data_IF_633148517323
#
_entry.id   IF_633148517323
#
_cell.length_a   1.000
_cell.length_b   1.000
_cell.length_c   1.000
_cell.angle_alpha   90.00
_cell.angle_beta   90.00
_cell.angle_gamma   90.00
#
_symmetry.space_group_name_H-M   'P 1'
#
loop_
_entity.id
_entity.type
_entity.pdbx_description
1 polymer ?
#
# COMPACT_ATOMS: atom_id res chain seq x y z
N UNK A 1 -1.26 -20.84 -25.01
CA UNK A 1 -2.15 -20.47 -25.87
C UNK A 1 -3.29 -20.94 -24.63
N UNK A 2 -4.38 -20.22 -25.31
CA UNK A 2 -5.90 -20.79 -24.39
C UNK A 2 -6.75 -20.99 -25.17
N UNK A 3 -7.76 -22.01 -24.70
CA UNK A 3 -8.64 -22.37 -25.53
C UNK A 3 -9.20 -24.12 -25.44
N UNK A 4 -9.90 -24.35 -25.87
CA UNK A 4 -9.86 -25.58 -26.90
C UNK A 4 -8.90 -26.14 -28.01
N UNK A 5 -8.29 -24.96 -28.78
CA UNK A 5 -7.76 -25.70 -29.83
C UNK A 5 -6.15 -25.78 -29.16
N UNK A 6 -5.90 -25.02 -28.18
CA UNK A 6 -4.02 -25.41 -27.32
C UNK A 6 -3.33 -26.38 -27.89
N UNK A 7 -3.45 -27.11 -28.18
CA UNK A 7 -3.18 -28.23 -28.94
C UNK A 7 -1.63 -27.87 -29.49
N UNK A 8 -0.45 -27.64 -28.47
CA UNK A 8 0.53 -27.93 -28.70
C UNK A 8 1.41 -29.36 -27.47
N UNK A 9 2.14 -29.88 -27.97
CA UNK A 9 3.03 -30.53 -27.11
C UNK A 9 3.86 -29.96 -26.25
N UNK A 10 2.93 -29.43 -24.79
CA UNK A 10 3.81 -28.81 -23.89
C UNK A 10 4.20 -29.73 -22.92
N UNK A 11 5.56 -29.32 -22.62
CA UNK A 11 6.25 -30.39 -21.66
C UNK A 11 5.46 -30.66 -20.20
N UNK A 12 5.05 -29.97 -20.03
CA UNK A 12 3.92 -29.44 -18.57
C UNK A 12 2.52 -28.96 -19.08
N UNK A 13 1.49 -30.16 -18.61
CA UNK A 13 0.19 -29.44 -18.75
C UNK A 13 -0.72 -29.77 -17.63
N UNK A 14 -1.29 -28.46 -17.48
CA UNK A 14 -2.51 -28.47 -15.77
C UNK A 14 -4.14 -28.71 -16.47
N UNK A 15 -4.42 -29.17 -15.88
CA UNK A 15 -5.90 -29.96 -16.33
C UNK A 15 -6.38 -28.62 -15.59
N UNK A 16 -7.03 -27.85 -16.81
CA UNK A 16 -7.87 -26.83 -15.78
C UNK A 16 -9.41 -27.28 -15.99
N UNK A 17 -10.28 -28.54 -16.13
CA UNK A 17 -11.04 -28.56 -16.46
C UNK A 17 -12.07 -28.47 -15.69
N UNK A 18 -13.41 -27.47 -15.61
CA UNK A 18 -13.97 -27.06 -14.52
C UNK A 18 -13.19 -25.78 -14.34
N UNK A 19 -12.28 -25.39 -14.50
CA UNK A 19 -11.77 -24.06 -13.49
C UNK A 19 -12.18 -22.89 -14.41
N UNK A 20 -11.79 -21.86 -13.47
CA UNK A 20 -12.31 -20.64 -14.30
C UNK A 20 -10.36 -20.01 -14.44
N UNK A 21 -9.85 -19.47 -15.62
CA UNK A 21 -8.39 -18.92 -15.64
C UNK A 21 -8.72 -17.29 -15.51
N UNK A 22 -8.09 -17.27 -14.46
CA UNK A 22 -8.05 -15.87 -14.63
C UNK A 22 -6.75 -15.03 -14.47
N UNK A 23 -6.22 -13.77 -14.68
CA UNK A 23 -5.38 -12.89 -13.90
C UNK A 23 -4.87 -13.19 -12.47
N UNK A 24 -3.76 -13.57 -12.31
CA UNK A 24 -3.22 -13.19 -10.86
C UNK A 24 -3.89 -11.77 -9.88
N UNK A 25 -4.46 -12.19 -8.91
CA UNK A 25 -4.79 -10.78 -8.13
C UNK A 25 -3.36 -9.75 -7.66
N UNK A 26 -3.70 -8.79 -7.19
CA UNK A 26 -3.22 -7.45 -7.57
C UNK A 26 -3.56 -7.27 -6.07
N UNK A 27 -3.27 -6.47 -4.68
CA UNK A 27 -3.14 -5.95 -3.86
C UNK A 27 -2.50 -4.74 -3.70
N UNK A 28 -3.04 -3.89 -3.42
CA UNK A 28 -2.43 -2.00 -3.52
C UNK A 28 -2.37 -1.76 -2.36
N UNK A 29 -2.76 -2.40 -1.18
CA UNK A 29 -2.61 -1.51 0.22
C UNK A 29 -2.30 -3.15 1.29
N UNK A 30 -0.83 -3.32 1.26
CA UNK A 30 -0.24 -4.59 2.10
C UNK A 30 0.55 -3.79 3.08
N UNK A 31 0.66 -4.56 4.48
CA UNK A 31 1.26 -4.23 5.36
C UNK A 31 2.50 -5.22 5.54
N UNK A 32 3.55 -5.66 5.01
CA UNK A 32 4.84 -6.42 5.16
C UNK A 32 5.48 -6.16 6.34
N UNK A 33 5.79 -5.26 7.42
CA UNK A 33 6.31 -5.01 8.46
C UNK A 33 7.75 -4.93 8.64
N UNK A 34 8.19 -5.18 7.46
CA UNK A 34 9.74 -5.25 7.44
C UNK A 34 10.35 -3.82 6.32
N UNK A 35 11.01 -3.33 6.85
CA UNK A 35 11.83 -3.52 8.23
C UNK A 35 11.39 -3.24 9.40
N UNK A 36 11.65 -3.63 10.40
CA UNK A 36 11.58 -2.96 11.94
C UNK A 36 10.24 -3.72 13.01
N UNK A 37 9.83 -4.54 11.90
CA UNK A 37 8.87 -5.27 12.90
C UNK A 37 8.39 -6.58 12.29
N UNK A 38 9.54 -7.31 11.81
CA UNK A 38 9.99 -8.28 11.75
C UNK A 38 9.36 -9.41 12.26
N UNK A 39 8.53 -8.94 13.98
CA UNK A 39 8.13 -10.03 14.95
C UNK A 39 7.01 -10.44 14.18
N UNK A 40 6.37 -9.49 13.48
CA UNK A 40 4.94 -9.59 12.93
C UNK A 40 4.79 -9.91 11.81
N UNK A 41 5.49 -9.49 10.48
CA UNK A 41 5.40 -10.16 9.17
C UNK A 41 6.85 -9.48 8.91
N UNK A 42 7.15 -10.68 7.76
CA UNK A 42 7.88 -10.37 6.69
C UNK A 42 8.29 -10.56 5.43
N UNK A 43 8.76 -9.60 4.32
CA UNK A 43 8.49 -9.91 3.10
C UNK A 43 8.24 -10.99 2.29
N UNK A 44 8.92 -11.67 3.04
CA UNK A 44 8.67 -12.93 2.93
C UNK A 44 7.36 -13.93 2.99
N UNK A 45 6.96 -13.82 4.38
CA UNK A 45 5.96 -14.61 4.79
C UNK A 45 4.92 -14.08 4.28
N UNK A 46 4.75 -12.50 3.87
CA UNK A 46 3.75 -12.19 3.46
C UNK A 46 3.20 -12.07 1.87
N UNK A 47 4.73 -12.47 1.39
CA UNK A 47 4.64 -12.60 -0.17
C UNK A 47 4.46 -13.79 -0.20
N UNK A 48 4.73 -15.40 0.64
CA UNK A 48 4.31 -16.32 0.43
C UNK A 48 2.94 -16.75 0.50
N UNK A 49 2.12 -15.90 1.83
CA UNK A 49 0.97 -15.69 2.11
C UNK A 49 0.05 -15.18 0.67
N UNK A 50 0.40 -14.14 0.48
CA UNK A 50 0.43 -13.45 -1.28
C UNK A 50 -0.25 -14.38 -2.06
N UNK A 51 0.98 -15.68 -2.37
CA UNK A 51 0.90 -16.45 -3.44
C UNK A 51 -0.45 -17.73 -3.02
N UNK A 52 -0.44 -17.57 -1.62
CA UNK A 52 -1.19 -18.84 -1.63
C UNK A 52 -2.82 -18.52 -1.47
N UNK A 53 -3.08 -17.08 -1.72
CA UNK A 53 -4.27 -16.41 -1.96
C UNK A 53 -4.64 -16.01 -3.50
N UNK A 54 -3.25 -16.51 -4.12
CA UNK A 54 -3.39 -16.11 -5.89
C UNK A 54 -2.94 -14.68 -6.16
N UNK A 55 -2.27 -14.23 -5.33
CA UNK A 55 -1.90 -12.47 -5.43
C UNK A 55 -0.48 -13.01 -6.10
N UNK A 56 -0.54 -12.04 -7.40
CA UNK A 56 0.90 -11.95 -8.28
C UNK A 56 1.81 -10.88 -7.93
N UNK A 57 1.33 -9.48 -7.38
CA UNK A 57 1.82 -8.73 -7.18
C UNK A 57 0.94 -7.86 -6.00
N UNK A 58 2.13 -7.52 -5.12
CA UNK A 58 1.43 -6.66 -3.76
C UNK A 58 1.97 -5.44 -3.31
N UNK A 59 1.75 -4.39 -3.01
CA UNK A 59 2.22 -2.85 -2.60
C UNK A 59 2.48 -3.00 -1.33
N UNK A 60 3.56 -2.62 -0.99
CA UNK A 60 4.01 -2.68 0.55
C UNK A 60 4.08 -1.10 1.14
N UNK A 61 2.72 -0.56 2.18
CA UNK A 61 2.81 0.66 2.56
C UNK A 61 4.15 0.70 3.46
N UNK A 62 3.73 2.39 3.12
CA UNK A 62 5.49 3.21 4.07
C UNK A 62 5.20 3.03 5.24
N UNK A 63 4.78 2.50 6.36
CA UNK A 63 4.52 2.57 7.60
C UNK A 63 5.18 1.53 8.53
N UNK A 64 6.51 1.25 8.08
CA UNK A 64 7.76 0.76 8.39
C UNK A 64 8.48 1.08 9.47
N UNK A 65 9.22 0.83 10.10
CA UNK A 65 10.58 1.23 11.21
C UNK A 65 12.17 0.97 10.60
N UNK A 66 12.70 1.75 9.80
CA UNK A 66 12.64 2.98 9.58
C UNK A 66 11.42 3.45 8.48
N UNK A 67 10.46 4.67 8.62
CA UNK A 67 9.50 4.39 7.47
C UNK A 67 10.37 4.94 6.27
N UNK A 68 9.44 4.29 5.20
CA UNK A 68 9.43 4.02 3.95
C UNK A 68 9.48 5.86 3.28
N UNK A 69 10.45 7.00 3.50
CA UNK A 69 10.70 8.10 3.21
C UNK A 69 11.68 8.16 2.41
N UNK A 70 12.73 7.61 2.11
CA UNK A 70 13.81 7.64 1.43
C UNK A 70 14.21 6.23 0.82
N UNK A 71 14.78 6.97 -0.18
CA UNK A 71 15.33 5.71 -1.46
C UNK A 71 15.83 4.63 -0.50
N UNK A 72 16.64 4.64 0.03
CA UNK A 72 17.44 3.45 0.97
C UNK A 72 16.29 2.85 1.48
N UNK A 73 15.17 2.68 1.93
CA UNK A 73 13.91 2.38 2.50
C UNK A 73 13.51 1.27 1.21
N UNK A 74 13.02 2.50 0.72
CA UNK A 74 12.32 1.40 -0.63
C UNK A 74 13.20 0.42 -1.55
N UNK A 75 14.27 0.72 -1.78
CA UNK A 75 14.86 0.12 -1.78
C UNK A 75 15.15 -1.60 -1.23
N UNK A 76 15.64 -1.20 -0.16
CA UNK A 76 15.45 -2.29 0.59
C UNK A 76 14.44 -3.65 0.75
N UNK A 77 12.94 -2.77 0.85
CA UNK A 77 11.62 -3.17 0.68
C UNK A 77 11.93 -4.42 -0.54
N UNK A 78 12.08 -3.30 -1.92
CA UNK A 78 12.07 -3.96 -3.13
C UNK A 78 13.09 -4.99 -3.33
N UNK A 79 14.48 -5.08 -2.92
CA UNK A 79 15.41 -6.16 -2.82
C UNK A 79 14.72 -7.42 -1.80
N UNK A 80 14.15 -7.15 -0.92
CA UNK A 80 13.81 -8.32 0.02
C UNK A 80 13.10 -9.32 -0.93
N UNK A 81 11.64 -8.29 -1.37
CA UNK A 81 10.42 -8.65 -2.49
C UNK A 81 11.57 -9.57 -3.35
N UNK A 82 12.41 -9.08 -4.32
CA UNK A 82 12.80 -9.74 -4.98
C UNK A 82 13.46 -11.12 -4.73
N UNK A 83 14.45 -11.24 -3.64
CA UNK A 83 15.09 -12.03 -3.05
C UNK A 83 13.83 -13.30 -2.66
N UNK A 84 13.09 -13.02 -2.08
CA UNK A 84 11.78 -13.34 -2.03
C UNK A 84 11.35 -14.34 -3.46
N UNK A 85 11.11 -13.60 -4.23
CA UNK A 85 10.91 -14.20 -5.97
C UNK A 85 9.55 -15.07 -6.06
N UNK A 86 8.84 -14.61 -5.15
CA UNK A 86 7.73 -15.17 -4.92
C UNK A 86 6.05 -14.85 -5.88
N UNK A 87 6.40 -13.37 -5.50
CA UNK A 87 5.31 -12.30 -6.49
C UNK A 87 5.94 -10.83 -6.70
N UNK A 88 5.22 -9.97 -7.09
CA UNK A 88 6.09 -8.22 -7.34
C UNK A 88 5.74 -7.88 -6.11
N UNK A 89 7.01 -7.09 -5.63
CA UNK A 89 6.32 -6.43 -4.06
C UNK A 89 6.99 -5.16 -4.06
N UNK A 90 5.97 -4.42 -4.98
CA UNK A 90 6.30 -2.90 -5.31
C UNK A 90 6.25 -1.94 -3.79
N UNK A 91 7.43 -1.35 -3.59
CA UNK A 91 7.25 -0.28 -2.17
C UNK A 91 6.02 0.58 -2.40
N UNK A 92 5.54 1.58 -1.25
CA UNK A 92 4.92 2.57 -1.56
C UNK A 92 5.69 3.47 -0.66
N UNK A 93 5.91 4.75 -0.95
CA UNK A 93 6.71 5.63 -0.50
C UNK A 93 6.07 6.80 0.74
N UNK A 94 6.61 6.84 1.56
CA UNK A 94 5.54 8.04 2.17
C UNK A 94 5.47 9.02 1.56
N UNK A 95 4.43 10.08 1.87
CA UNK A 95 4.55 11.63 1.29
C UNK A 95 5.47 12.40 2.02
N UNK A 96 5.09 12.09 2.99
CA UNK A 96 5.77 13.01 4.08
C UNK A 96 6.97 12.36 5.28
N UNK A 97 7.56 12.88 5.69
CA UNK A 97 8.88 12.42 6.55
C UNK A 97 8.40 12.32 7.52
N UNK A 98 8.64 10.87 7.56
CA UNK A 98 8.00 10.18 9.19
C UNK A 98 6.64 10.00 9.22
N UNK A 99 6.13 9.89 8.64
CA UNK A 99 4.59 10.03 8.31
C UNK A 99 4.06 10.89 9.12
N UNK A 100 4.39 12.41 9.23
CA UNK A 100 4.31 13.65 10.37
C UNK A 100 3.84 14.49 9.86
N UNK A 101 3.17 14.41 8.59
CA UNK A 101 2.36 15.32 7.37
C UNK A 101 2.88 17.02 7.57
N UNK A 102 4.04 17.35 7.83
CA UNK A 102 5.00 18.39 8.14
C UNK A 102 5.71 18.91 7.19
N UNK A 103 6.68 17.86 6.48
CA UNK A 103 7.45 17.76 5.45
C UNK A 103 7.27 16.78 4.43
N UNK A 104 7.27 16.87 3.13
CA UNK A 104 7.48 16.19 1.72
C UNK A 104 8.87 15.07 2.62
N UNK A 105 8.41 13.73 2.11
CA UNK A 105 9.57 12.99 2.17
C UNK A 105 10.10 12.84 0.53
N UNK A 106 11.46 11.87 0.28
CA UNK A 106 12.19 12.31 -0.92
C UNK A 106 11.68 11.34 -2.26
N UNK A 107 10.25 12.21 -2.54
CA UNK A 107 9.50 11.80 -3.62
C UNK A 107 9.80 11.34 -4.70
N UNK A 108 11.43 11.98 -5.09
CA UNK A 108 11.81 12.10 -6.16
C UNK A 108 13.07 10.89 -6.25
N UNK A 109 13.53 11.48 -5.34
CA UNK A 109 14.34 9.96 -5.19
C UNK A 109 14.42 8.65 -4.91
N UNK A 110 13.34 8.55 -4.13
CA UNK A 110 12.06 7.23 -4.07
C UNK A 110 11.86 6.62 -5.93
N UNK A 111 11.10 7.66 -6.37
CA UNK A 111 11.22 7.09 -8.01
C UNK A 111 12.03 7.60 -8.83
N UNK A 112 13.43 7.87 -8.66
CA UNK A 112 14.40 7.31 -9.76
C UNK A 112 14.96 5.98 -9.05
N UNK A 113 14.98 6.01 -7.76
CA UNK A 113 15.80 4.55 -7.33
C UNK A 113 14.85 3.26 -8.05
N UNK A 114 16.11 2.14 -7.74
CA UNK A 114 16.16 0.34 -8.68
C UNK A 114 14.10 0.83 -8.32
N UNK A 115 13.85 1.00 -7.45
CA UNK A 115 12.38 0.59 -6.10
C UNK A 115 11.31 0.74 -7.31
N UNK A 116 11.39 1.87 -8.02
CA UNK A 116 10.77 2.88 -9.01
C UNK A 116 9.39 3.32 -8.03
N UNK A 117 8.98 3.54 -7.54
CA UNK A 117 7.96 4.14 -6.62
C UNK A 117 7.41 5.18 -7.57
N UNK A 118 6.44 5.24 -7.42
CA UNK A 118 5.25 5.55 -8.47
C UNK A 118 3.80 5.86 -7.80
N UNK A 119 3.34 5.38 -6.12
CA UNK A 119 2.24 5.00 -5.18
C UNK A 119 2.95 6.13 -3.85
N UNK A 120 2.51 7.03 -3.78
CA UNK A 120 3.17 7.58 -2.17
C UNK A 120 1.52 7.65 -1.43
N UNK A 121 2.13 7.25 0.29
CA UNK A 121 0.85 7.04 0.93
C UNK A 121 1.49 7.51 2.34
N UNK A 122 0.77 8.42 3.50
CA UNK A 122 1.12 8.28 4.79
C UNK A 122 0.37 7.50 5.54
N UNK A 123 -0.30 6.00 5.06
CA UNK A 123 -1.25 5.13 5.34
C UNK A 123 -0.97 4.70 7.09
N UNK A 124 -1.95 4.85 7.61
CA UNK A 124 -2.13 4.50 9.15
C UNK A 124 -2.16 6.24 10.17
N UNK A 125 -1.73 7.26 9.01
CA UNK A 125 -1.95 8.29 9.46
C UNK A 125 -2.04 9.35 8.01
N UNK A 126 -3.26 10.49 8.04
CA UNK A 126 -3.55 11.44 7.06
C UNK A 126 -2.56 12.56 6.61
N UNK A 127 -2.34 12.76 5.47
CA UNK A 127 -1.85 14.57 4.98
C UNK A 127 -3.05 15.47 5.37
N UNK A 128 -3.21 15.83 6.43
CA UNK A 128 -3.85 16.84 6.76
C UNK A 128 -4.01 18.53 6.38
N UNK A 129 -2.80 18.64 5.85
CA UNK A 129 -1.79 19.74 5.73
C UNK A 129 -2.57 20.20 3.93
N UNK A 130 -3.50 21.08 3.74
CA UNK A 130 -3.62 21.21 2.15
C UNK A 130 -2.73 21.53 1.77
N UNK A 131 -1.84 22.36 2.14
CA UNK A 131 -0.43 22.97 1.60
C UNK A 131 0.10 21.88 1.32
N UNK A 132 0.71 21.19 2.37
CA UNK A 132 1.38 19.57 2.21
C UNK A 132 1.13 18.81 0.66
N UNK A 133 -0.54 18.72 1.19
CA UNK A 133 -0.80 17.57 0.18
C UNK A 133 -0.97 18.49 -1.58
N UNK A 134 -1.08 19.59 -1.75
CA UNK A 134 -0.88 20.46 -2.69
C UNK A 134 0.15 20.14 -3.52
N UNK A 135 0.80 20.26 -2.73
CA UNK A 135 3.02 20.24 -2.98
C UNK A 135 2.97 18.88 -3.40
N UNK A 136 2.44 17.69 -2.63
CA UNK A 136 3.03 16.34 -3.21
C UNK A 136 2.33 16.36 -4.77
N UNK A 137 0.80 16.51 -4.60
CA UNK A 137 0.41 16.25 -5.53
C UNK A 137 1.33 16.96 -7.14
N UNK A 138 1.38 18.04 -6.83
CA UNK A 138 2.19 19.10 -8.12
C UNK A 138 3.48 18.22 -8.31
N UNK A 139 4.30 17.85 -7.54
CA UNK A 139 5.41 16.93 -7.49
C UNK A 139 5.50 16.09 -8.10
N UNK A 140 4.74 15.29 -7.57
CA UNK A 140 4.56 13.52 -7.98
C UNK A 140 4.04 13.44 -9.51
N UNK A 141 3.09 14.31 -10.05
CA UNK A 141 3.10 14.72 -11.36
C UNK A 141 4.39 15.10 -12.44
N UNK A 142 5.36 14.98 -12.12
CA UNK A 142 6.66 15.37 -12.69
C UNK A 142 7.40 13.90 -13.49
N UNK A 143 7.05 12.99 -13.02
CA UNK A 143 7.29 11.41 -12.48
C UNK A 143 6.11 10.67 -12.69
N UNK A 144 4.66 11.26 -13.04
CA UNK A 144 2.96 9.98 -13.02
C UNK A 144 3.42 9.55 -12.00
N UNK A 145 3.79 9.67 -11.00
CA UNK A 145 3.66 9.14 -9.48
C UNK A 145 1.72 9.54 -9.02
N UNK A 146 1.06 8.92 -7.99
CA UNK A 146 0.23 9.05 -7.15
C UNK A 146 -0.06 9.20 -5.93
N UNK A 147 -1.19 9.87 -5.07
CA UNK A 147 -1.20 9.91 -4.10
C UNK A 147 -2.31 9.16 -3.61
N UNK A 148 -1.68 7.78 -2.27
CA UNK A 148 -2.95 7.58 -2.34
C UNK A 148 -3.20 7.84 -0.37
N UNK A 149 -4.42 8.25 -0.37
CA UNK A 149 -4.44 9.35 0.93
C UNK A 149 -5.69 8.22 1.65
N UNK A 150 -5.05 8.66 2.93
CA UNK A 150 -5.59 7.96 4.19
C UNK A 150 -6.58 8.84 4.84
N UNK A 151 -7.91 8.97 4.02
CA UNK A 151 -8.93 10.09 4.56
C UNK A 151 -8.88 9.62 6.06
N UNK A 152 -8.91 10.80 6.73
CA UNK A 152 -9.48 10.72 7.84
C UNK A 152 -8.74 12.11 9.06
N UNK A 153 -9.86 13.07 8.95
CA UNK A 153 -9.72 14.31 9.32
C UNK A 153 -8.72 13.60 10.89
N UNK A 154 -7.48 13.88 11.50
CA UNK A 154 -7.38 13.58 12.82
C UNK A 154 -8.24 14.61 14.32
N UNK A 155 -8.56 15.80 13.72
CA UNK A 155 -9.07 16.15 15.06
C UNK A 155 -10.66 15.79 15.48
N UNK A 156 -11.27 15.59 14.48
CA UNK A 156 -13.00 14.73 14.16
C UNK A 156 -12.47 13.01 14.98
N UNK A 157 -11.57 12.48 14.40
CA UNK A 157 -11.19 11.19 14.57
C UNK A 157 -10.54 10.59 16.45
N UNK A 158 -10.36 11.97 16.70
CA UNK A 158 -9.47 11.77 18.39
C UNK A 158 -10.30 10.93 19.11
N UNK A 159 -10.06 9.98 19.87
CA UNK A 159 -10.79 8.89 20.83
C UNK A 159 -11.65 8.08 20.03
N UNK A 160 -11.96 8.37 18.68
CA UNK A 160 -13.15 7.88 17.85
C UNK A 160 -12.89 5.72 17.97
N UNK A 161 -13.67 5.03 18.96
CA UNK A 161 -13.48 3.64 18.45
C UNK A 161 -14.24 2.87 17.73
N UNK A 162 -15.24 3.28 17.29
CA UNK A 162 -15.82 2.86 16.17
C UNK A 162 -16.84 3.64 15.10
N UNK A 163 -17.54 3.49 14.42
CA UNK A 163 -18.37 4.21 13.56
C UNK A 163 -19.45 4.85 13.91
N UNK A 164 -19.41 6.26 13.68
CA UNK A 164 -20.73 7.33 14.91
C UNK A 164 -22.08 7.30 14.42
N UNK A 165 -23.08 6.54 14.94
CA UNK A 165 -24.28 6.09 14.60
C UNK A 165 -25.28 5.63 15.61
N UNK A 166 -26.18 5.29 15.58
CA UNK A 166 -27.23 4.46 16.19
C UNK A 166 -26.56 3.31 17.35
N UNK A 167 -25.52 2.92 16.97
CA UNK A 167 -24.98 1.71 17.55
C UNK A 167 -24.05 2.66 18.91
N UNK A 168 -23.36 3.40 18.21
CA UNK A 168 -22.24 3.92 18.90
C UNK A 168 -22.84 4.98 19.94
N UNK A 169 -24.12 5.49 19.76
CA UNK A 169 -24.52 6.13 20.41
C UNK A 169 -25.58 5.33 21.79
N UNK A 170 -26.16 4.60 21.11
CA UNK A 170 -26.74 3.38 22.37
C UNK A 170 -25.78 2.75 23.33
N UNK A 171 -24.35 2.24 22.92
CA UNK A 171 -23.48 2.30 24.01
C UNK A 171 -22.29 3.02 24.24
N UNK A 172 -22.72 3.94 23.86
CA UNK A 172 -21.96 5.30 24.62
C UNK A 172 -20.56 5.02 24.34
N UNK A 173 -19.93 4.78 23.47
CA UNK A 173 -18.54 4.58 22.75
C UNK A 173 -18.47 5.95 21.75
N UNK A 174 -17.23 6.90 21.84
CA UNK A 174 -17.27 7.61 20.71
C UNK A 174 -17.26 7.33 19.65
N UNK A 175 -17.64 8.17 18.55
CA UNK A 175 -18.19 7.77 17.12
C UNK A 175 -16.70 8.68 16.18
N UNK A 176 -16.60 7.68 15.57
CA UNK A 176 -15.91 8.12 13.61
C UNK A 176 -17.27 8.81 12.94
N UNK A 177 -16.96 10.10 12.94
CA UNK A 177 -18.40 10.65 12.27
C UNK A 177 -17.39 10.29 10.76
N UNK A 178 -18.54 10.02 10.06
CA UNK A 178 -18.35 9.47 8.08
C UNK A 178 -17.59 11.27 7.42
N UNK A 179 -18.18 12.39 7.88
CA UNK A 179 -17.71 13.45 7.33
C UNK A 179 -16.17 13.90 7.40
N UNK A 180 -15.32 13.09 8.17
CA UNK A 180 -13.75 12.64 8.60
C UNK A 180 -13.25 12.43 7.42
N UNK A 181 -14.18 11.58 6.86
CA UNK A 181 -13.12 10.93 5.50
C UNK A 181 -13.71 11.94 4.69
N UNK A 182 -14.58 12.51 4.28
CA UNK A 182 -15.20 13.46 3.28
C UNK A 182 -14.34 14.97 3.08
N UNK A 183 -14.19 15.37 4.26
CA UNK A 183 -13.51 16.81 4.80
C UNK A 183 -12.12 16.53 4.10
N UNK A 184 -11.40 15.43 4.01
CA UNK A 184 -10.00 15.25 3.53
C UNK A 184 -9.85 15.09 2.43
N UNK A 185 -11.15 14.89 1.52
CA UNK A 185 -11.31 14.80 0.13
C UNK A 185 -11.82 15.60 -0.49
N UNK A 186 -12.60 16.84 -0.04
CA UNK A 186 -13.18 18.08 -0.76
C UNK A 186 -12.22 18.85 -0.87
#
# INVERSE_FOLDING_TARGET
KLGKAAGGKAKDGIDASGKMLLPGLVDLHTHLREPGREDAETVLTGSVAAVAGGYTSISAMANTNPVADTAGVVEQIYRLGKSAGLCDVNPIGAVTKGLNGEQLAELGAMADSIAGVRIFSDDGKCVADPLIMRRALEYVKTFNGVIAQHAQEPRLTINAQMNEGSVSARIGLPGWPAIAEEAIIA
#
